data_IF_239671693258
#
_entry.id   IF_239671693258
#
_cell.length_a   1.000
_cell.length_b   1.000
_cell.length_c   1.000
_cell.angle_alpha   90.00
_cell.angle_beta   90.00
_cell.angle_gamma   90.00
#
_symmetry.space_group_name_H-M   'P 1'
#
loop_
_entity.id
_entity.type
_entity.pdbx_description
1 polymer ?
#
# COMPACT_ATOMS: atom_id res chain seq x y z
N UNK A 1 16.05 -16.32 48.17
CA UNK A 1 15.65 -17.25 47.23
C UNK A 1 15.77 -17.41 45.90
N UNK A 2 16.10 -17.16 45.27
CA UNK A 2 15.87 -16.06 43.60
C UNK A 2 15.68 -18.37 43.11
N UNK A 3 13.82 -18.02 42.26
CA UNK A 3 13.78 -18.73 40.98
C UNK A 3 14.34 -18.45 39.68
N UNK A 4 15.44 -19.48 39.18
CA UNK A 4 15.37 -19.12 37.83
C UNK A 4 14.75 -20.17 37.27
N UNK A 5 13.65 -19.26 36.39
CA UNK A 5 12.92 -20.22 35.42
C UNK A 5 13.71 -20.27 33.99
N UNK A 6 13.84 -21.46 33.67
CA UNK A 6 14.84 -21.64 32.68
C UNK A 6 13.76 -22.20 31.39
N UNK A 7 13.71 -21.23 30.52
CA UNK A 7 12.70 -21.72 29.20
C UNK A 7 13.52 -22.28 28.19
N UNK A 8 13.64 -23.79 28.52
CA UNK A 8 14.10 -24.98 27.51
C UNK A 8 13.15 -24.54 25.84
N UNK A 9 13.80 -24.70 24.84
CA UNK A 9 13.61 -24.85 23.74
C UNK A 9 12.53 -25.64 23.20
N UNK A 10 12.00 -25.03 22.49
CA UNK A 10 10.65 -25.37 21.44
C UNK A 10 11.30 -25.77 20.37
N UNK A 11 11.73 -26.90 20.11
CA UNK A 11 11.47 -27.63 18.54
C UNK A 11 10.84 -26.77 17.69
N UNK A 12 11.87 -27.11 16.32
CA UNK A 12 11.56 -26.61 14.71
C UNK A 12 10.17 -27.27 14.66
N UNK A 13 8.80 -26.89 14.78
CA UNK A 13 7.97 -27.35 13.63
C UNK A 13 8.06 -27.00 12.83
N UNK A 14 8.23 -27.48 11.57
CA UNK A 14 8.14 -26.73 9.99
C UNK A 14 6.44 -26.42 9.46
N UNK A 15 5.79 -24.98 10.44
CA UNK A 15 4.62 -24.64 10.04
C UNK A 15 4.45 -24.12 8.86
N UNK A 16 3.82 -24.26 8.06
CA UNK A 16 3.80 -23.59 6.59
C UNK A 16 3.73 -22.34 6.59
N UNK A 17 4.41 -21.41 6.34
CA UNK A 17 5.06 -20.12 6.76
C UNK A 17 4.13 -19.20 6.87
N UNK A 18 3.41 -18.83 7.88
CA UNK A 18 2.39 -17.41 8.22
C UNK A 18 3.25 -16.30 7.57
N UNK A 19 2.74 -15.82 6.45
CA UNK A 19 2.89 -14.19 5.64
C UNK A 19 2.77 -13.43 7.45
N UNK A 20 4.10 -12.94 7.52
CA UNK A 20 3.82 -11.78 8.87
C UNK A 20 4.52 -10.97 8.29
N UNK A 21 3.75 -10.36 7.13
CA UNK A 21 4.11 -8.43 6.54
C UNK A 21 3.94 -7.65 7.72
N UNK A 22 4.58 -6.57 7.62
CA UNK A 22 3.79 -5.43 8.63
C UNK A 22 4.51 -3.59 7.19
N UNK A 23 4.37 -2.76 7.69
CA UNK A 23 4.61 -1.67 7.10
C UNK A 23 5.51 -0.83 8.05
N UNK A 24 6.74 -0.25 7.79
CA UNK A 24 7.30 0.84 8.41
C UNK A 24 6.89 2.39 6.94
N UNK A 25 6.69 3.09 8.17
CA UNK A 25 6.98 4.83 7.17
C UNK A 25 8.33 5.22 6.53
N UNK A 26 8.38 5.73 5.60
CA UNK A 26 9.33 5.65 5.05
C UNK A 26 10.04 6.79 5.47
N UNK A 27 11.69 6.97 5.83
CA UNK A 27 12.18 7.82 6.95
C UNK A 27 14.07 7.61 6.29
N UNK A 28 15.16 8.42 6.59
CA UNK A 28 16.01 8.61 6.19
C UNK A 28 16.71 7.35 6.40
N UNK A 29 16.37 6.28 7.05
CA UNK A 29 17.35 5.47 7.50
C UNK A 29 16.82 3.90 6.45
N UNK A 30 15.78 3.78 5.74
CA UNK A 30 15.50 2.71 5.26
C UNK A 30 14.51 3.13 3.16
N UNK A 31 14.77 4.73 3.16
CA UNK A 31 14.54 5.34 2.14
C UNK A 31 15.05 4.60 0.81
N UNK A 32 16.46 4.18 0.55
CA UNK A 32 17.04 4.35 -0.06
C UNK A 32 17.14 2.52 -0.57
N UNK A 33 16.98 1.75 0.24
CA UNK A 33 16.32 0.31 -0.13
C UNK A 33 14.99 0.42 -0.31
N UNK A 34 14.10 1.01 -0.33
CA UNK A 34 12.63 1.16 -0.66
C UNK A 34 12.78 1.77 -2.48
N UNK A 35 13.55 2.74 -2.71
CA UNK A 35 14.08 3.15 -3.84
C UNK A 35 14.79 2.33 -4.92
N UNK A 36 15.43 0.90 -4.45
CA UNK A 36 15.57 -0.48 -5.14
C UNK A 36 15.18 -1.13 -5.72
N UNK A 37 13.42 -1.47 -4.99
CA UNK A 37 12.50 -2.09 -5.15
C UNK A 37 11.83 -1.44 -5.93
N UNK A 38 11.59 -2.62 -7.69
CA UNK A 38 10.78 -2.79 -8.95
C UNK A 38 9.84 -3.70 -9.27
N UNK A 39 9.13 -3.59 -9.72
CA UNK A 39 8.59 -4.37 -10.61
C UNK A 39 8.89 -5.13 -11.55
N UNK A 40 8.34 -5.83 -12.46
CA UNK A 40 8.82 -6.32 -13.92
C UNK A 40 8.43 -5.24 -14.88
N UNK A 41 9.63 -5.44 -16.27
CA UNK A 41 9.24 -4.71 -17.37
C UNK A 41 7.77 -4.67 -18.25
N UNK A 42 6.94 -5.35 -17.59
CA UNK A 42 5.63 -5.38 -18.21
C UNK A 42 4.91 -4.68 -17.15
N UNK A 43 5.04 -4.27 -16.33
CA UNK A 43 4.24 -3.49 -14.93
C UNK A 43 5.07 -2.58 -14.78
N UNK A 44 5.89 -1.85 -15.83
CA UNK A 44 6.18 -0.63 -15.20
C UNK A 44 5.20 0.58 -16.16
N UNK A 45 4.38 0.29 -16.83
CA UNK A 45 3.28 0.99 -16.99
C UNK A 45 2.03 1.38 -16.08
N UNK A 46 2.03 0.05 -15.01
CA UNK A 46 0.83 -0.18 -14.15
C UNK A 46 1.19 0.77 -12.91
N UNK A 47 2.38 0.74 -12.51
CA UNK A 47 2.74 1.36 -11.20
C UNK A 47 3.43 3.00 -11.39
N UNK A 48 3.53 3.92 -11.26
CA UNK A 48 4.68 5.05 -10.97
C UNK A 48 6.02 4.38 -10.07
N UNK A 49 7.14 4.50 -10.37
CA UNK A 49 8.14 3.88 -9.72
C UNK A 49 8.48 4.63 -8.27
N UNK A 50 9.14 4.54 -7.06
CA UNK A 50 9.01 4.53 -6.16
C UNK A 50 9.60 6.08 -5.91
N UNK A 51 10.69 6.61 -6.82
CA UNK A 51 11.20 7.67 -6.74
C UNK A 51 10.27 9.38 -6.63
N UNK A 52 9.21 8.55 -7.89
CA UNK A 52 7.72 9.83 -8.39
C UNK A 52 7.50 9.83 -7.19
N UNK A 53 6.66 8.79 -6.83
CA UNK A 53 5.94 8.09 -5.67
C UNK A 53 6.05 9.30 -4.18
N UNK A 54 7.30 8.85 -4.12
CA UNK A 54 7.82 9.85 -2.58
C UNK A 54 7.97 11.47 -3.33
N UNK A 55 8.22 11.79 -4.13
CA UNK A 55 8.06 13.04 -4.47
C UNK A 55 6.70 13.54 -4.57
N UNK A 56 5.81 12.92 -5.07
CA UNK A 56 4.19 13.03 -4.80
C UNK A 56 3.93 13.37 -3.31
N UNK A 57 4.38 12.55 -2.27
CA UNK A 57 4.41 12.54 -1.21
C UNK A 57 4.92 13.70 -0.46
N UNK A 58 5.85 13.67 -0.51
CA UNK A 58 6.66 15.05 -0.49
C UNK A 58 6.01 16.53 -1.18
N UNK A 59 5.17 16.80 -2.28
CA UNK A 59 4.64 17.31 -2.39
C UNK A 59 3.04 17.81 -2.01
N UNK A 60 2.72 17.19 -1.36
CA UNK A 60 1.49 16.74 -0.49
C UNK A 60 1.54 17.37 0.34
N UNK A 61 2.49 16.73 1.40
CA UNK A 61 2.79 17.26 2.90
C UNK A 61 2.92 18.35 2.47
N UNK A 62 4.16 18.76 1.73
CA UNK A 62 4.44 20.02 2.40
C UNK A 62 3.65 21.65 1.64
N UNK A 63 2.43 20.84 0.73
CA UNK A 63 1.23 21.16 0.93
C UNK A 63 0.15 21.36 1.82
N UNK A 64 0.47 21.09 2.95
CA UNK A 64 -0.30 20.49 4.02
C UNK A 64 -1.51 19.35 4.21
N UNK A 65 -1.49 18.58 3.03
CA UNK A 65 -2.40 17.49 2.84
C UNK A 65 -1.41 16.20 3.38
N UNK A 66 -2.07 14.89 2.86
CA UNK A 66 -2.06 14.01 3.85
C UNK A 66 -1.81 12.76 2.65
N UNK A 67 -0.23 12.50 2.82
CA UNK A 67 0.66 11.16 2.76
C UNK A 67 0.89 10.25 3.16
N UNK A 68 1.04 8.92 3.32
CA UNK A 68 1.62 7.91 3.79
C UNK A 68 2.06 7.01 3.37
N UNK A 69 3.69 7.20 2.74
CA UNK A 69 4.51 6.26 2.38
C UNK A 69 5.04 5.10 2.78
N UNK A 70 4.59 3.91 2.75
CA UNK A 70 5.26 2.84 3.74
C UNK A 70 6.22 2.15 2.82
N UNK A 71 7.48 1.49 3.49
CA UNK A 71 7.84 0.20 3.21
C UNK A 71 7.12 -0.98 3.45
N UNK A 72 6.69 -2.08 3.02
CA UNK A 72 6.61 -3.36 2.94
C UNK A 72 7.37 -4.17 3.13
N UNK A 73 7.29 -4.50 4.82
CA UNK A 73 8.50 -5.64 5.51
C UNK A 73 8.02 -7.19 5.68
N UNK A 74 8.71 -7.99 4.75
CA UNK A 74 9.09 -9.19 5.50
C UNK A 74 9.77 -9.36 6.42
N UNK A 75 9.70 -9.61 7.49
CA UNK A 75 10.83 -9.68 8.69
C UNK A 75 11.36 -7.93 8.71
N UNK A 76 12.80 -8.23 8.50
CA UNK A 76 14.03 -7.30 8.09
C UNK A 76 14.21 -7.16 6.73
N UNK A 77 13.47 -7.71 5.68
CA UNK A 77 13.89 -7.60 4.36
C UNK A 77 12.51 -6.75 3.90
N UNK A 78 12.87 -5.25 2.98
CA UNK A 78 11.94 -4.55 2.57
C UNK A 78 11.24 -5.47 0.96
N UNK A 79 10.18 -5.94 0.65
CA UNK A 79 9.95 -6.71 -0.13
C UNK A 79 8.55 -5.32 -1.02
N UNK A 80 7.97 -4.53 -1.01
CA UNK A 80 7.36 -4.02 -1.81
C UNK A 80 7.21 -2.17 -1.25
N UNK A 81 6.42 -1.82 -1.69
CA UNK A 81 5.99 0.07 -1.20
C UNK A 81 4.25 -0.06 -1.58
N UNK A 82 3.54 0.92 -0.70
CA UNK A 82 2.68 1.57 -0.47
C UNK A 82 2.74 2.75 0.01
N UNK A 83 1.41 3.83 -0.74
CA UNK A 83 1.23 5.14 -0.28
C UNK A 83 0.04 5.10 -0.23
N UNK A 84 -0.77 5.66 0.60
CA UNK A 84 -2.19 6.24 1.45
C UNK A 84 -1.98 7.83 1.17
N UNK A 85 -3.22 7.95 0.55
CA UNK A 85 -3.75 9.21 0.05
C UNK A 85 -4.53 9.79 1.29
N UNK A 86 -5.21 10.58 1.85
CA UNK A 86 -6.27 11.31 2.64
C UNK A 86 -6.78 12.86 1.48
N UNK A 87 -7.75 13.16 0.95
CA UNK A 87 -8.52 14.21 0.97
C UNK A 87 -7.60 14.83 -0.46
N UNK A 88 -7.22 14.40 -0.73
CA UNK A 88 -5.97 14.40 -2.20
C UNK A 88 -6.17 15.02 -3.08
N UNK A 89 -7.17 16.37 -3.45
CA UNK A 89 -7.45 17.12 -4.22
C UNK A 89 -7.25 18.47 -4.39
N UNK A 90 -7.01 19.39 -2.96
CA UNK A 90 -6.27 20.80 -3.62
C UNK A 90 -5.09 20.81 -4.41
N UNK A 91 -4.39 20.14 -4.63
CA UNK A 91 -2.72 20.37 -5.02
C UNK A 91 -2.67 19.36 -6.10
N UNK A 92 -3.24 18.71 -6.86
CA UNK A 92 -3.23 17.84 -8.25
C UNK A 92 -4.09 18.47 -8.80
N UNK A 93 -3.87 18.54 -10.15
CA UNK A 93 -5.31 18.94 -11.52
C UNK A 93 -5.80 17.89 -11.92
N UNK A 94 -7.11 17.27 -12.13
CA UNK A 94 -8.17 16.63 -12.85
C UNK A 94 -8.15 15.58 -11.53
N UNK A 95 -7.96 15.72 -10.25
CA UNK A 95 -8.53 14.88 -9.35
C UNK A 95 -9.81 14.41 -9.37
N UNK A 96 -10.36 13.25 -9.61
CA UNK A 96 -11.36 12.93 -9.15
C UNK A 96 -12.22 13.44 -7.85
N UNK A 97 -13.92 13.48 -8.11
CA UNK A 97 -14.63 13.70 -7.28
C UNK A 97 -14.49 13.02 -5.94
N UNK A 98 -14.40 11.73 -5.63
CA UNK A 98 -14.16 10.79 -5.21
C UNK A 98 -13.10 11.16 -4.20
N UNK A 99 -11.95 11.42 -4.25
CA UNK A 99 -10.50 11.62 -3.63
C UNK A 99 -10.99 12.85 -2.48
N UNK A 100 -12.12 13.58 -2.92
CA UNK A 100 -12.29 14.93 -1.69
C UNK A 100 -12.89 14.17 -0.58
N UNK A 101 -12.59 14.56 0.97
CA UNK A 101 -12.43 13.47 2.02
C UNK A 101 -12.50 12.20 2.26
N UNK A 102 -11.77 11.22 0.99
CA UNK A 102 -11.93 10.29 1.09
C UNK A 102 -10.22 9.53 1.30
N UNK A 103 -10.21 8.38 2.52
CA UNK A 103 -8.79 7.48 1.82
C UNK A 103 -8.80 6.89 0.40
N UNK A 104 -7.36 6.96 -0.39
CA UNK A 104 -7.19 6.89 -1.29
C UNK A 104 -6.11 5.94 -1.28
N UNK A 105 -5.74 4.50 -1.67
CA UNK A 105 -4.76 3.52 -2.28
C UNK A 105 -3.68 3.87 -3.37
N UNK A 106 -3.30 5.30 -3.02
CA UNK A 106 -2.44 5.94 -3.81
C UNK A 106 -1.44 5.30 -5.32
N UNK A 107 -0.49 4.33 -4.04
CA UNK A 107 0.48 3.19 -4.77
C UNK A 107 0.67 2.00 -3.89
N UNK A 108 0.74 1.23 -4.70
CA UNK A 108 0.87 -0.64 -4.27
C UNK A 108 1.88 -1.09 -5.82
N UNK A 109 3.31 -1.54 -5.01
CA UNK A 109 4.22 -2.60 -5.87
C UNK A 109 4.50 -3.38 -4.87
N UNK A 110 4.67 -4.92 -4.94
CA UNK A 110 5.37 -6.05 -4.71
C UNK A 110 6.74 -6.15 -5.79
N UNK A 111 8.11 -6.06 -4.89
CA UNK A 111 9.24 -6.39 -5.96
C UNK A 111 9.42 -7.52 -6.50
N UNK A 112 9.26 -7.79 -7.72
CA UNK A 112 9.57 -8.82 -8.90
C UNK A 112 10.03 -10.16 -8.34
N UNK A 113 11.16 -10.08 -7.04
CA UNK A 113 11.85 -10.76 -6.79
C UNK A 113 10.99 -11.66 -5.74
N UNK A 114 9.68 -10.97 -5.31
CA UNK A 114 8.72 -11.19 -4.15
C UNK A 114 7.38 -11.66 -4.67
N UNK A 115 7.34 -11.26 -5.36
CA UNK A 115 5.88 -11.78 -6.33
C UNK A 115 5.71 -12.94 -6.36
N UNK A 116 3.82 -13.42 -6.17
CA UNK A 116 3.17 -14.51 -6.05
C UNK A 116 3.33 -15.37 -5.03
N UNK A 117 4.10 -14.71 -3.92
CA UNK A 117 3.81 -15.00 -2.31
C UNK A 117 2.78 -14.54 -1.50
N UNK A 118 1.66 -13.92 -2.27
CA UNK A 118 0.47 -13.24 -1.43
C UNK A 118 0.92 -11.88 -1.13
N UNK A 119 1.95 -11.52 -1.10
CA UNK A 119 2.61 -10.46 -0.56
C UNK A 119 1.54 -9.22 -0.79
N UNK A 120 1.12 -9.21 -2.11
CA UNK A 120 -0.26 -8.11 -2.79
C UNK A 120 -1.58 -7.99 -1.71
N UNK A 121 -2.11 -9.11 -1.72
CA UNK A 121 -3.29 -9.55 -0.90
C UNK A 121 -2.86 -9.24 0.46
N UNK A 122 -1.90 -9.18 1.82
CA UNK A 122 -1.56 -8.78 2.52
C UNK A 122 -1.36 -7.55 2.90
N UNK A 123 -0.35 -6.93 1.92
CA UNK A 123 -0.30 -5.80 1.89
C UNK A 123 -1.98 -4.32 1.68
N UNK A 124 -2.67 -5.20 0.74
CA UNK A 124 -3.76 -4.42 0.74
C UNK A 124 -4.77 -4.55 2.24
N UNK A 125 -4.34 -5.79 2.79
CA UNK A 125 -5.20 -5.81 4.42
C UNK A 125 -4.54 -5.18 5.60
N UNK A 126 -3.02 -4.95 5.23
CA UNK A 126 -2.93 -3.87 6.23
C UNK A 126 -2.95 -2.66 5.75
N UNK A 127 -3.03 -2.18 4.44
CA UNK A 127 -3.47 -0.45 3.94
C UNK A 127 -5.04 -0.54 4.61
N UNK A 128 -6.09 -1.34 4.75
CA UNK A 128 -7.16 -1.39 4.52
C UNK A 128 -7.19 -0.71 6.92
N UNK A 129 -6.07 -2.02 6.80
CA UNK A 129 -6.13 -2.17 8.41
C UNK A 129 -5.89 -0.53 9.19
N UNK A 130 -4.69 -0.11 8.41
CA UNK A 130 -4.61 1.40 8.57
C UNK A 130 -5.08 2.44 8.29
N UNK A 131 -6.19 2.42 7.31
CA UNK A 131 -7.23 3.29 6.80
C UNK A 131 -8.24 2.99 7.88
N UNK A 132 -8.46 1.99 8.35
CA UNK A 132 -9.87 1.68 9.38
C UNK A 132 -9.25 2.86 10.98
N UNK A 133 -8.16 2.93 10.78
CA UNK A 133 -7.89 3.91 12.03
C UNK A 133 -8.47 5.49 12.23
N UNK A 134 -8.73 5.60 10.73
CA UNK A 134 -9.06 6.83 10.41
C UNK A 134 -7.90 8.18 10.85
N UNK A 135 -6.66 7.61 10.18
CA UNK A 135 -5.54 8.66 10.91
C UNK A 135 -5.97 10.13 10.60
N UNK A 136 -6.37 10.48 9.85
CA UNK A 136 -6.47 12.11 9.01
C UNK A 136 -8.57 12.47 9.23
N UNK A 137 -8.96 11.51 9.77
CA UNK A 137 -10.82 11.44 10.35
C UNK A 137 -11.72 10.57 9.55
N UNK A 138 -12.62 10.61 9.73
CA UNK A 138 -13.81 9.78 9.24
C UNK A 138 -14.02 9.88 7.42
N UNK A 139 -14.02 8.61 6.87
CA UNK A 139 -14.30 8.88 5.35
C UNK A 139 -15.35 8.17 5.49
N UNK A 140 -16.11 7.79 4.14
CA UNK A 140 -17.02 7.32 3.68
C UNK A 140 -16.61 6.22 2.39
N UNK A 141 -15.45 6.13 2.18
CA UNK A 141 -15.18 5.39 0.94
C UNK A 141 -13.04 5.46 1.22
N UNK A 142 -12.77 4.23 0.80
CA UNK A 142 -11.10 4.33 0.83
C UNK A 142 -11.18 3.74 -0.68
N UNK A 143 -10.59 4.42 -1.60
CA UNK A 143 -10.86 4.03 -3.28
C UNK A 143 -9.39 4.31 -3.75
N UNK A 144 -9.27 3.70 -4.80
CA UNK A 144 -8.08 3.71 -6.21
C UNK A 144 -8.25 3.49 -7.41
N UNK A 145 -7.35 3.76 -8.11
CA UNK A 145 -7.71 3.61 -9.74
C UNK A 145 -6.52 2.54 -10.04
N UNK A 146 -6.78 2.05 -11.35
CA UNK A 146 -5.84 1.02 -11.76
C UNK A 146 -6.09 0.91 -13.41
N UNK A 147 -5.30 0.88 -14.13
CA UNK A 147 -4.97 0.30 -15.78
C UNK A 147 -6.05 -0.41 -15.76
N UNK A 148 -7.00 -0.05 -16.69
CA UNK A 148 -8.10 -1.62 -17.39
C UNK A 148 -7.43 -2.86 -17.55
N UNK A 149 -6.35 -3.06 -18.39
CA UNK A 149 -5.75 -4.24 -18.26
C UNK A 149 -4.73 -4.43 -16.98
N UNK A 150 -4.82 -4.30 -16.15
CA UNK A 150 -4.40 -4.84 -14.88
C UNK A 150 -4.78 -5.63 -14.07
N UNK A 151 -5.29 -6.73 -14.96
CA UNK A 151 -6.48 -7.89 -14.58
C UNK A 151 -5.88 -8.50 -13.05
N UNK A 152 -4.54 -8.09 -12.65
CA UNK A 152 -4.07 -8.77 -11.39
C UNK A 152 -4.52 -7.80 -10.78
N UNK A 153 -4.58 -6.59 -10.62
CA UNK A 153 -5.14 -5.48 -9.70
C UNK A 153 -6.34 -6.00 -9.43
N UNK A 154 -7.16 -5.39 -10.47
CA UNK A 154 -8.75 -5.74 -10.82
C UNK A 154 -9.32 -7.30 -10.10
N UNK A 155 -8.97 -8.20 -9.84
CA UNK A 155 -8.81 -9.76 -8.88
C UNK A 155 -8.37 -9.13 -7.42
N UNK A 156 -6.98 -8.73 -7.19
CA UNK A 156 -7.62 -8.21 -5.96
C UNK A 156 -7.78 -7.11 -5.47
N UNK A 157 -8.17 -6.63 -6.18
CA UNK A 157 -9.05 -5.45 -5.41
C UNK A 157 -10.38 -6.16 -5.17
N UNK A 158 -11.37 -6.33 -6.24
CA UNK A 158 -12.47 -7.13 -5.61
C UNK A 158 -12.62 -7.94 -5.14
N UNK A 159 -11.35 -9.07 -4.75
CA UNK A 159 -11.81 -9.80 -4.05
C UNK A 159 -11.61 -9.03 -2.44
N UNK A 160 -11.39 -7.87 -1.90
CA UNK A 160 -11.54 -7.44 -0.91
C UNK A 160 -12.70 -6.23 -0.57
N UNK A 161 -13.64 -6.14 -1.78
CA UNK A 161 -15.04 -5.73 -1.91
C UNK A 161 -14.98 -4.46 -2.27
N UNK A 162 -13.72 -3.88 -3.22
CA UNK A 162 -13.82 -3.30 -4.13
C UNK A 162 -14.58 -2.97 -5.21
N UNK A 163 -15.32 -2.40 -5.28
CA UNK A 163 -16.47 -2.01 -6.35
C UNK A 163 -15.93 -0.73 -7.61
N UNK A 164 -16.01 -0.97 -8.83
CA UNK A 164 -15.98 -0.47 -9.81
C UNK A 164 -16.47 0.68 -10.20
N UNK A 165 -16.80 2.35 -10.22
CA UNK A 165 -17.51 2.98 -10.03
C UNK A 165 -18.41 3.44 -11.78
N UNK A 166 -17.46 2.89 -12.58
CA UNK A 166 -17.62 3.62 -14.07
C UNK A 166 -16.89 5.14 -14.53
N UNK A 167 -17.16 5.49 -13.09
CA UNK A 167 -15.77 6.40 -13.59
C UNK A 167 -14.25 6.63 -13.70
N UNK A 168 -13.49 7.14 -14.31
CA UNK A 168 -12.20 6.93 -14.55
C UNK A 168 -11.65 8.10 -13.87
N UNK A 169 -10.12 7.80 -13.67
CA UNK A 169 -8.82 8.91 -13.10
C UNK A 169 -7.81 9.13 -13.93
N UNK A 170 -7.89 9.78 -15.23
CA UNK A 170 -7.86 9.62 -16.18
C UNK A 170 -7.78 8.51 -17.17
N UNK A 171 -6.42 7.25 -17.24
CA UNK A 171 -7.18 6.17 -18.32
C UNK A 171 -7.35 5.37 -17.07
N UNK A 172 -7.23 5.50 -16.08
CA UNK A 172 -7.79 4.14 -15.04
C UNK A 172 -8.82 4.11 -14.74
N UNK A 173 -9.72 2.70 -14.32
CA UNK A 173 -11.01 2.07 -13.65
C UNK A 173 -10.76 3.19 -12.17
N UNK A 174 -11.72 3.79 -11.97
CA UNK A 174 -12.37 3.77 -10.30
C UNK A 174 -12.74 2.81 -9.56
N UNK A 175 -12.05 2.44 -8.18
CA UNK A 175 -12.79 1.32 -7.56
C UNK A 175 -12.64 1.37 -6.08
N UNK A 176 -13.85 1.80 -5.65
CA UNK A 176 -14.74 2.31 -4.34
C UNK A 176 -14.72 1.37 -3.38
N UNK A 177 -14.10 1.33 -2.25
CA UNK A 177 -14.66 0.38 -0.96
C UNK A 177 -15.45 1.20 -0.02
N UNK A 178 -16.47 0.94 0.57
CA UNK A 178 -17.37 1.64 1.60
C UNK A 178 -16.26 1.12 3.05
N UNK A 179 -15.97 2.48 3.93
CA UNK A 179 -15.54 1.97 5.17
C UNK A 179 -16.59 1.68 6.40
#
# INVERSE_FOLDING_TARGET
MHLHILWKDKTKVCQKGYIMLHLEKVNGKNIWDILKLQVSETQKSFVAANDISIIEAYITITANGYAFPFGIYNNETPVGFLMIGFDVHDYWIDVPEIAKGNYNLWRLMIDKAYQNNGFGKEAVKLALDFVKTFPCGKAEYYWLSYEPENQVARKLYSSFGFVETGDMDGEELIAVLKL
#
